data_IF_847321142627
#
_entry.id   IF_847321142627
#
_cell.length_a   1.000
_cell.length_b   1.000
_cell.length_c   1.000
_cell.angle_alpha   90.00
_cell.angle_beta   90.00
_cell.angle_gamma   90.00
#
_symmetry.space_group_name_H-M   'P 1'
#
loop_
_entity.id
_entity.type
_entity.pdbx_description
1 polymer ?
#
# COMPACT_ATOMS: atom_id res chain seq x y z
N UNK A 1 -1.09 36.69 -31.08
CA UNK A 1 -0.51 35.35 -31.62
C UNK A 1 0.37 35.07 -30.87
N UNK A 2 0.22 33.41 -30.53
CA UNK A 2 1.02 32.55 -29.97
C UNK A 2 0.53 32.60 -28.10
N UNK A 3 -0.51 31.50 -27.49
CA UNK A 3 0.01 31.45 -26.05
C UNK A 3 -1.26 29.92 -26.47
N UNK A 4 -0.14 28.83 -26.72
CA UNK A 4 -0.77 27.57 -26.68
C UNK A 4 0.41 26.71 -26.99
N UNK A 5 1.10 26.05 -25.22
CA UNK A 5 1.70 25.22 -25.05
C UNK A 5 2.04 25.03 -23.46
N UNK A 6 0.95 24.80 -22.41
CA UNK A 6 1.37 24.04 -21.38
C UNK A 6 0.29 23.70 -20.90
N UNK A 7 -0.86 22.60 -21.62
CA UNK A 7 -1.32 21.80 -20.63
C UNK A 7 -1.73 20.09 -21.40
N UNK A 8 -0.30 19.60 -21.28
CA UNK A 8 -0.59 18.45 -21.35
C UNK A 8 1.11 17.54 -20.32
N UNK A 9 0.44 18.03 -19.18
CA UNK A 9 1.62 17.43 -18.28
C UNK A 9 1.07 17.01 -16.86
N UNK A 10 -0.39 17.29 -16.77
CA UNK A 10 -1.03 16.95 -15.21
C UNK A 10 -1.70 15.62 -15.85
N UNK A 11 -1.58 14.62 -16.62
CA UNK A 11 -2.27 14.09 -16.31
C UNK A 11 -1.64 11.98 -16.67
N UNK A 12 -0.21 12.32 -15.93
CA UNK A 12 0.83 11.35 -15.67
C UNK A 12 1.00 10.55 -14.45
N UNK A 13 0.73 11.29 -13.57
CA UNK A 13 0.33 10.89 -12.28
C UNK A 13 -0.46 9.69 -12.33
N UNK A 14 -0.11 8.48 -13.12
CA UNK A 14 -1.13 7.48 -13.24
C UNK A 14 -1.56 7.17 -11.73
N UNK A 15 -2.59 6.79 -11.38
CA UNK A 15 -3.18 6.20 -10.14
C UNK A 15 -2.80 4.53 -10.37
N UNK A 16 -1.78 4.32 -10.39
CA UNK A 16 -1.05 3.51 -9.91
C UNK A 16 -1.99 1.68 -9.08
N UNK A 17 -2.79 2.26 -8.13
CA UNK A 17 -3.75 1.91 -7.60
C UNK A 17 -4.46 0.71 -8.26
N UNK A 18 -4.63 -0.13 -7.95
CA UNK A 18 -5.34 -1.55 -8.73
C UNK A 18 -7.21 -0.99 -8.66
N UNK A 19 -7.54 -0.90 -9.76
CA UNK A 19 -8.85 -0.10 -9.53
C UNK A 19 -9.85 -1.16 -11.03
N UNK A 20 -11.28 -0.60 -10.98
CA UNK A 20 -11.72 -1.46 -12.24
C UNK A 20 -11.57 -0.88 -13.18
N UNK A 21 -10.55 -0.07 -13.45
CA UNK A 21 -10.68 1.07 -14.82
C UNK A 21 -8.74 0.15 -15.21
N UNK A 22 -8.38 -0.36 -14.18
CA UNK A 22 -6.23 -0.78 -14.79
C UNK A 22 -7.07 -2.07 -15.84
N UNK A 23 -5.62 -1.79 -16.77
CA UNK A 23 -5.34 -3.01 -17.73
C UNK A 23 -5.76 -4.37 -17.32
N UNK A 24 -6.44 -4.84 -18.13
CA UNK A 24 -6.64 -6.39 -17.74
C UNK A 24 -5.69 -7.45 -17.24
N UNK A 25 -4.31 -6.93 -18.11
CA UNK A 25 -3.15 -7.66 -17.96
C UNK A 25 -2.91 -7.42 -16.27
N UNK A 26 -2.69 -5.98 -16.00
CA UNK A 26 -2.42 -5.73 -14.80
C UNK A 26 -3.11 -6.40 -13.57
N UNK A 27 -4.75 -6.44 -13.70
CA UNK A 27 -5.73 -7.49 -13.17
C UNK A 27 -5.42 -8.58 -13.06
N UNK A 28 -4.95 -9.19 -13.93
CA UNK A 28 -4.92 -10.98 -13.74
C UNK A 28 -3.74 -11.19 -13.46
N UNK A 29 -2.57 -10.47 -13.19
CA UNK A 29 -1.09 -10.47 -12.75
C UNK A 29 -1.71 -10.24 -11.43
N UNK A 30 -2.41 -9.70 -10.63
CA UNK A 30 -2.45 -9.42 -9.19
C UNK A 30 -3.69 -10.71 -8.48
N UNK A 31 -4.17 -11.08 -9.51
CA UNK A 31 -5.13 -12.35 -9.31
C UNK A 31 -4.73 -13.45 -9.09
N UNK A 32 -3.23 -13.62 -10.11
CA UNK A 32 -2.40 -14.79 -9.77
C UNK A 32 -1.58 -15.01 -8.62
N UNK A 33 -0.85 -13.73 -8.52
CA UNK A 33 -0.15 -13.64 -7.27
C UNK A 33 -0.72 -14.03 -6.28
N UNK A 34 -2.01 -13.50 -5.94
CA UNK A 34 -3.03 -13.36 -4.81
C UNK A 34 -3.28 -14.98 -4.79
N UNK A 35 -3.66 -16.00 -5.70
CA UNK A 35 -4.04 -17.05 -5.88
C UNK A 35 -2.74 -17.78 -5.03
N UNK A 36 -2.08 -17.40 -5.94
CA UNK A 36 -0.42 -18.38 -5.23
C UNK A 36 -0.14 -17.92 -3.97
N UNK A 37 -0.48 -16.55 -3.45
CA UNK A 37 -0.11 -16.19 -1.94
C UNK A 37 -1.15 -16.81 -0.97
N UNK A 38 -2.34 -17.14 -1.36
CA UNK A 38 -3.38 -17.97 -0.61
C UNK A 38 -2.88 -19.45 -0.38
N UNK A 39 -2.42 -19.63 -1.70
CA UNK A 39 -1.95 -21.53 -1.18
C UNK A 39 -0.57 -21.99 -0.33
N UNK A 40 0.60 -20.56 -0.45
CA UNK A 40 1.48 -20.83 0.36
C UNK A 40 0.76 -20.48 1.67
N UNK A 41 -0.03 -19.77 1.59
CA UNK A 41 -0.69 -19.63 3.51
C UNK A 41 -1.25 -20.70 4.31
N UNK A 42 -1.70 -21.54 3.09
CA UNK A 42 -2.44 -22.92 3.43
C UNK A 42 -1.83 -23.68 4.43
N UNK A 43 -1.07 -24.18 4.72
CA UNK A 43 -0.11 -25.04 4.63
C UNK A 43 0.01 -24.61 6.16
N UNK A 44 -0.23 -23.62 7.14
CA UNK A 44 -0.18 -23.33 8.48
C UNK A 44 -1.60 -23.56 9.22
N UNK A 45 -2.15 -24.14 8.83
CA UNK A 45 -3.63 -24.71 9.62
C UNK A 45 -4.59 -24.04 10.44
N UNK A 46 -3.46 -23.22 11.79
CA UNK A 46 -3.51 -22.74 12.67
C UNK A 46 -3.89 -21.27 13.01
N UNK A 47 -3.54 -20.55 12.28
CA UNK A 47 -3.64 -19.15 12.33
C UNK A 47 -4.99 -17.94 11.35
N UNK A 48 -5.71 -17.58 12.20
CA UNK A 48 -6.83 -17.21 11.21
C UNK A 48 -6.69 -15.81 10.78
N UNK A 49 -5.16 -15.48 11.05
CA UNK A 49 -4.79 -13.69 10.12
C UNK A 49 -3.52 -14.60 9.80
N UNK A 50 -3.16 -13.87 8.73
CA UNK A 50 -2.11 -13.90 7.67
C UNK A 50 -1.16 -12.88 7.58
N UNK A 51 0.29 -13.24 7.50
CA UNK A 51 0.89 -12.28 7.40
C UNK A 51 1.94 -12.13 6.26
N UNK A 52 2.51 -10.91 5.80
CA UNK A 52 3.42 -11.79 4.97
C UNK A 52 4.24 -10.12 4.06
N UNK A 53 5.02 -9.94 4.10
CA UNK A 53 6.29 -8.92 3.65
C UNK A 53 6.76 -8.45 2.53
N UNK A 54 6.90 -7.45 2.02
CA UNK A 54 6.95 -6.93 0.78
C UNK A 54 8.46 -6.79 1.11
N UNK A 55 9.13 -6.84 0.29
CA UNK A 55 10.71 -6.04 0.52
C UNK A 55 11.44 -6.53 -0.81
N UNK A 56 12.80 -5.76 -0.87
CA UNK A 56 13.33 -5.98 -2.17
C UNK A 56 15.03 -5.14 -1.85
N UNK A 57 15.94 -5.08 -2.38
CA UNK A 57 17.29 -4.95 -2.34
C UNK A 57 17.42 -3.32 -2.59
N UNK A 58 16.94 -2.99 -3.73
CA UNK A 58 17.30 -1.11 -3.73
C UNK A 58 15.34 0.08 -3.54
N UNK A 59 15.86 0.35 -3.79
CA UNK A 59 14.51 1.98 -3.05
C UNK A 59 14.21 2.07 -5.01
N UNK A 60 13.11 2.29 -5.20
CA UNK A 60 12.56 2.51 -6.37
C UNK A 60 12.11 0.94 -7.28
N UNK A 61 11.93 0.15 -6.54
CA UNK A 61 11.59 -1.35 -7.15
C UNK A 61 10.28 -1.64 -7.03
N UNK A 62 9.49 -0.58 -6.62
CA UNK A 62 7.63 -0.35 -6.99
C UNK A 62 7.40 -1.35 -5.62
N UNK A 63 8.04 -1.74 -4.50
CA UNK A 63 7.54 -2.80 -3.17
C UNK A 63 6.38 -1.81 -2.71
N UNK A 64 6.31 -0.88 -2.81
CA UNK A 64 4.95 0.14 -2.00
C UNK A 64 3.32 -0.11 -2.46
N UNK A 65 4.16 -0.01 -3.92
CA UNK A 65 2.73 -0.18 -4.93
C UNK A 65 2.04 -1.60 -5.14
N UNK A 66 3.45 -2.51 -4.99
CA UNK A 66 3.43 -4.00 -5.36
C UNK A 66 2.39 -4.34 -4.08
N UNK A 67 2.47 -3.80 -3.04
CA UNK A 67 2.03 -3.86 -1.77
C UNK A 67 0.59 -3.15 -1.20
N UNK A 68 0.63 -2.20 -1.71
CA UNK A 68 -0.60 -1.65 -1.76
C UNK A 68 -1.90 -2.48 -2.73
N UNK A 69 -1.17 -2.81 -3.85
CA UNK A 69 -2.37 -3.73 -5.11
C UNK A 69 -2.32 -4.90 -4.38
N UNK A 70 -1.62 -5.27 -3.96
CA UNK A 70 -1.63 -6.81 -3.27
C UNK A 70 -2.52 -6.69 -2.25
N UNK A 71 -2.76 -5.73 -1.16
CA UNK A 71 -4.03 -5.59 -0.19
C UNK A 71 -5.12 -5.13 -0.48
N UNK A 72 -5.64 -4.43 -2.05
CA UNK A 72 -6.96 -4.08 -2.96
C UNK A 72 -6.92 -5.95 -3.51
N UNK A 73 -6.47 -6.08 -3.72
CA UNK A 73 -6.97 -7.49 -4.48
C UNK A 73 -7.08 -8.75 -3.78
N UNK A 74 -6.64 -8.56 -2.41
CA UNK A 74 -7.42 -9.32 -1.09
C UNK A 74 -8.62 -8.75 -0.87
N UNK A 75 -8.50 -7.38 -0.57
CA UNK A 75 -9.90 -6.66 -0.05
C UNK A 75 -10.94 -7.02 -1.31
N UNK A 76 -10.57 -6.94 -2.75
CA UNK A 76 -12.00 -7.04 -3.98
C UNK A 76 -12.26 -8.10 -3.71
N UNK A 77 -12.20 -9.58 -2.70
CA UNK A 77 -12.83 -10.23 -2.61
C UNK A 77 -12.95 -10.55 -1.38
N UNK A 78 -13.41 -9.53 -0.91
CA UNK A 78 -13.68 -9.37 0.65
C UNK A 78 -13.17 -9.81 1.90
N UNK A 79 -11.98 -9.80 2.00
CA UNK A 79 -10.78 -10.14 2.87
C UNK A 79 -10.71 -8.83 3.51
N UNK A 80 -10.80 -9.02 4.87
CA UNK A 80 -10.52 -7.87 6.03
C UNK A 80 -9.08 -7.87 5.89
N UNK A 81 -8.56 -6.69 5.45
CA UNK A 81 -6.89 -6.98 5.13
C UNK A 81 -6.65 -5.38 5.62
N UNK A 82 -5.11 -5.36 6.18
CA UNK A 82 -4.89 -4.37 6.70
C UNK A 82 -2.89 -4.37 6.40
N UNK A 83 -3.29 -3.00 5.84
CA UNK A 83 -1.49 -2.67 4.60
C UNK A 83 -0.94 -1.64 5.88
N UNK A 84 0.04 -2.50 6.27
CA UNK A 84 0.84 -1.32 7.26
C UNK A 84 2.62 -0.98 6.60
N UNK A 85 2.31 0.35 6.54
CA UNK A 85 4.03 0.53 6.28
C UNK A 85 4.70 0.56 7.26
N UNK A 86 5.74 -0.33 7.28
CA UNK A 86 6.93 0.09 8.13
C UNK A 86 8.19 0.38 7.16
N UNK A 87 7.86 1.00 6.43
CA UNK A 87 9.24 1.56 5.51
C UNK A 87 9.43 2.91 6.42
N UNK A 88 10.46 3.03 7.51
CA UNK A 88 10.53 4.09 8.39
C UNK A 88 11.45 5.10 7.88
N UNK A 89 12.02 4.70 6.03
CA UNK A 89 13.64 5.25 5.84
C UNK A 89 12.83 6.20 4.27
N UNK A 90 11.80 5.71 3.89
CA UNK A 90 11.85 6.38 2.44
C UNK A 90 10.02 5.89 2.27
N UNK A 91 9.11 6.15 3.57
CA UNK A 91 7.73 5.90 3.17
C UNK A 91 6.83 6.55 2.22
N UNK A 92 6.78 5.67 0.89
CA UNK A 92 5.97 6.25 -0.05
C UNK A 92 4.11 6.07 -0.13
N UNK A 93 3.61 5.21 1.14
CA UNK A 93 2.49 5.14 1.19
C UNK A 93 1.32 6.27 0.91
N UNK A 94 1.59 7.46 1.83
CA UNK A 94 0.70 8.43 2.00
C UNK A 94 0.87 8.97 0.69
N UNK A 95 1.88 9.00 -0.18
CA UNK A 95 1.51 10.12 -1.46
C UNK A 95 0.64 8.74 -2.49
N UNK A 96 1.00 7.35 -2.20
CA UNK A 96 0.26 6.35 -3.13
C UNK A 96 -0.99 6.75 -2.98
N UNK A 97 -1.49 7.06 -1.46
CA UNK A 97 -3.31 7.02 -1.35
C UNK A 97 -3.81 8.38 -1.11
N UNK A 98 -2.92 9.29 -1.50
CA UNK A 98 -3.36 10.57 -1.24
C UNK A 98 -3.43 11.30 0.21
N UNK A 99 -2.98 10.46 1.18
CA UNK A 99 -3.33 10.81 2.54
C UNK A 99 -2.32 11.96 3.04
N UNK A 100 -3.23 12.58 3.71
CA UNK A 100 -2.37 13.61 4.56
C UNK A 100 -2.15 13.66 6.21
N UNK A 101 -2.36 12.36 6.60
CA UNK A 101 -2.16 12.36 7.62
C UNK A 101 -0.85 12.06 8.16
N UNK A 102 0.16 12.71 9.04
CA UNK A 102 1.38 12.78 9.57
C UNK A 102 1.56 12.22 11.04
N UNK A 103 0.79 11.73 11.43
CA UNK A 103 0.97 10.51 12.36
C UNK A 103 0.66 9.31 11.90
N UNK A 104 1.05 8.49 12.67
CA UNK A 104 1.16 6.49 12.18
C UNK A 104 1.86 5.77 13.12
N UNK A 105 2.98 4.43 12.68
CA UNK A 105 3.17 3.24 13.36
C UNK A 105 4.40 3.76 14.00
N UNK A 106 5.28 4.86 13.20
CA UNK A 106 6.19 5.59 14.37
C UNK A 106 5.91 6.14 15.39
N UNK A 107 5.30 7.05 15.36
CA UNK A 107 4.51 7.92 16.27
C UNK A 107 3.73 6.59 17.22
N UNK A 108 3.28 6.17 17.45
CA UNK A 108 2.35 4.87 18.16
C UNK A 108 3.70 4.05 18.83
N UNK A 109 4.70 3.63 18.37
CA UNK A 109 5.75 2.78 18.79
C UNK A 109 6.42 3.31 20.36
N UNK A 110 6.70 5.01 19.75
CA UNK A 110 7.16 5.94 20.41
C UNK A 110 6.12 6.25 21.76
N UNK A 111 4.87 5.50 21.72
CA UNK A 111 3.99 6.04 22.29
C UNK A 111 3.52 7.24 22.50
N UNK A 112 3.90 8.17 21.33
CA UNK A 112 3.96 9.84 21.90
C UNK A 112 2.23 10.00 20.94
N UNK A 113 1.40 8.97 20.18
CA UNK A 113 0.23 8.95 19.76
C UNK A 113 -0.30 7.74 19.60
N UNK A 114 -2.13 8.37 19.74
CA UNK A 114 -2.53 6.35 19.69
C UNK A 114 -2.15 6.18 18.00
N UNK A 115 -2.44 4.86 18.14
CA UNK A 115 -2.39 4.45 16.15
C UNK A 115 -3.31 4.40 15.61
N UNK A 116 -2.92 6.22 14.11
CA UNK A 116 -4.43 6.01 13.21
C UNK A 116 -4.67 4.86 12.16
N UNK A 117 -5.55 4.39 12.01
CA UNK A 117 -5.94 3.77 11.49
C UNK A 117 -7.00 3.97 9.83
N UNK A 118 -6.38 4.28 8.49
CA UNK A 118 -7.26 4.63 7.24
C UNK A 118 -7.35 3.41 6.76
N UNK A 119 -9.27 3.96 6.99
CA UNK A 119 -10.42 2.82 6.25
C UNK A 119 -10.41 3.27 4.40
N UNK A 120 -10.19 2.63 3.79
CA UNK A 120 -10.34 2.79 2.48
C UNK A 120 -12.01 2.57 2.24
N UNK A 121 -12.14 3.69 1.71
CA UNK A 121 -14.14 3.69 1.08
C UNK A 121 -14.45 2.36 0.06
N UNK A 122 -15.83 2.05 0.35
CA UNK A 122 -15.85 0.46 -0.45
C UNK A 122 -14.62 -0.68 -0.71
N UNK A 123 -14.31 -1.27 0.43
CA UNK A 123 -13.02 -1.91 0.20
C UNK A 123 -12.94 -2.39 1.94
N UNK A 124 -13.06 -3.69 2.06
CA UNK A 124 -12.60 -4.15 3.44
C UNK A 124 -10.95 -3.85 3.86
N UNK A 125 -10.65 -2.50 3.64
CA UNK A 125 -8.73 -2.62 3.41
C UNK A 125 -8.97 -0.93 5.02
N UNK A 126 -7.85 -1.13 5.39
CA UNK A 126 -7.54 -0.89 6.08
C UNK A 126 -6.20 -0.49 5.95
N UNK A 127 -5.73 0.75 5.94
CA UNK A 127 -3.88 1.29 6.22
C UNK A 127 -3.71 1.72 7.49
N UNK A 128 -2.80 1.44 8.01
CA UNK A 128 -1.61 2.33 9.02
C UNK A 128 -0.37 2.55 8.42
N UNK A 129 -0.49 4.11 8.35
CA UNK A 129 0.91 4.81 7.77
C UNK A 129 2.34 4.75 8.69
N UNK A 130 2.91 5.19 8.39
CA UNK A 130 4.59 5.00 9.07
C UNK A 130 4.77 5.95 9.46
N UNK A 131 3.92 7.57 9.42
CA UNK A 131 4.12 8.17 10.79
C UNK A 131 5.09 9.39 10.40
N UNK A 132 5.79 9.73 11.71
CA UNK A 132 6.91 10.63 11.47
C UNK A 132 8.58 10.26 11.81
N UNK A 133 9.03 10.17 10.76
CA UNK A 133 10.08 9.67 10.18
C UNK A 133 11.12 9.38 11.63
N UNK A 134 11.32 8.40 12.15
CA UNK A 134 12.32 8.49 13.02
C UNK A 134 14.01 8.83 12.73
N UNK A 135 14.95 9.40 13.42
CA UNK A 135 16.24 9.50 12.95
C UNK A 135 17.14 8.75 12.29
N UNK A 136 16.87 7.95 13.64
CA UNK A 136 16.97 5.82 13.24
C UNK A 136 16.30 5.14 13.32
N UNK A 137 15.87 4.99 12.16
CA UNK A 137 15.06 3.68 11.96
C UNK A 137 15.06 2.45 11.70
N UNK A 138 16.45 1.97 12.31
CA UNK A 138 17.02 0.78 12.30
C UNK A 138 17.17 0.31 14.34
N UNK A 139 16.95 1.23 14.99
CA UNK A 139 17.07 1.20 16.63
C UNK A 139 15.22 1.04 17.28
#
# INVERSE_FOLDING_TARGET
>A
MMKQKHDKQSSQDGNFLLNLRSPAEIKEAYVKLRTNLMFCMTADGKRNCKVFAVTGANQGEGKSITAANIAISFAMIGKKTLLLDADMRSSSQRRIWKNRTLTGLSDFLAEIKPLEVFSVKELPLSIVFTGTLPPNPSE
#
